data_IF_929096858308
#
_entry.id   IF_929096858308
#
_cell.length_a   1.000
_cell.length_b   1.000
_cell.length_c   1.000
_cell.angle_alpha   90.00
_cell.angle_beta   90.00
_cell.angle_gamma   90.00
#
_symmetry.space_group_name_H-M   'P 1'
#
loop_
_entity.id
_entity.type
_entity.pdbx_description
1 polymer ?
#
# COMPACT_ATOMS: atom_id res chain seq x y z
N UNK A 1 -4.12 -0.15 -8.37
CA UNK A 1 -3.74 0.88 -6.96
C UNK A 1 -4.18 2.14 -7.58
N UNK A 2 -4.13 2.24 -8.48
CA UNK A 2 -4.11 3.85 -8.88
C UNK A 2 -5.06 4.45 -8.34
N UNK A 3 -6.29 4.17 -8.78
CA UNK A 3 -7.97 4.21 -8.30
C UNK A 3 -7.82 4.61 -6.74
N UNK A 4 -7.21 3.35 -5.98
CA UNK A 4 -6.95 3.20 -4.31
C UNK A 4 -6.35 4.12 -4.14
N UNK A 5 -5.34 4.49 -4.93
CA UNK A 5 -4.50 6.11 -3.95
C UNK A 5 -5.41 7.33 -4.23
N UNK A 6 -5.55 7.15 -5.55
CA UNK A 6 -6.57 8.61 -6.01
C UNK A 6 -7.79 8.54 -4.99
N UNK A 7 -8.77 8.01 -4.76
CA UNK A 7 -9.56 8.02 -4.16
C UNK A 7 -9.60 7.95 -2.43
N UNK A 8 -8.96 7.14 -2.29
CA UNK A 8 -8.52 6.69 -0.71
C UNK A 8 -7.96 7.63 0.40
N UNK A 9 -8.28 8.08 1.59
CA UNK A 9 -8.23 8.71 2.42
C UNK A 9 -6.93 8.42 3.33
N UNK A 10 -7.26 7.11 3.81
CA UNK A 10 -6.37 5.90 4.78
C UNK A 10 -6.28 4.56 3.93
N UNK A 11 -5.35 4.34 3.64
CA UNK A 11 -5.22 2.96 2.98
C UNK A 11 -4.34 2.06 4.37
N UNK A 12 -5.03 1.00 4.12
CA UNK A 12 -4.72 0.01 5.21
C UNK A 12 -4.22 -1.32 4.65
N UNK A 13 -2.76 -1.64 5.36
CA UNK A 13 -2.00 -2.75 4.65
C UNK A 13 -1.51 -4.05 5.46
N UNK A 14 -2.56 -4.94 5.51
CA UNK A 14 -2.42 -5.91 6.76
C UNK A 14 -1.03 -6.93 6.12
N UNK A 15 -0.41 -7.50 7.25
CA UNK A 15 -0.03 -8.41 7.60
C UNK A 15 -0.78 -9.62 6.85
N UNK A 16 0.57 -10.41 6.53
CA UNK A 16 0.13 -11.99 6.06
C UNK A 16 0.03 -12.37 7.30
N UNK A 17 0.46 -12.25 8.55
CA UNK A 17 -0.37 -12.72 9.78
C UNK A 17 -2.18 -11.94 9.89
N UNK A 18 -2.52 -12.97 10.32
CA UNK A 18 -4.24 -12.88 10.36
C UNK A 18 -4.07 -12.32 11.79
N UNK A 19 -4.94 -10.62 11.16
CA UNK A 19 -5.47 -9.87 12.42
C UNK A 19 -4.01 -9.05 12.70
N UNK A 20 -2.90 -8.80 11.70
CA UNK A 20 -2.24 -7.77 12.38
C UNK A 20 -2.40 -6.77 10.81
N UNK A 21 -2.23 -5.76 11.51
CA UNK A 21 -1.87 -4.43 10.35
C UNK A 21 -0.33 -4.43 10.26
N UNK A 22 0.38 -3.68 9.20
CA UNK A 22 1.54 -3.67 9.00
C UNK A 22 1.93 -2.50 8.75
N UNK A 23 0.65 -1.37 8.21
CA UNK A 23 0.78 0.11 8.43
C UNK A 23 -0.22 0.78 7.87
N UNK A 24 -1.07 1.90 8.49
CA UNK A 24 -1.69 2.99 7.76
C UNK A 24 -1.13 3.85 6.98
N UNK A 25 -1.18 3.66 5.74
CA UNK A 25 -0.57 5.03 4.93
C UNK A 25 -1.85 5.70 4.92
N UNK A 26 -1.60 7.03 5.29
CA UNK A 26 -2.56 8.38 5.05
C UNK A 26 -2.17 9.06 3.74
N UNK A 27 -2.93 9.81 3.04
CA UNK A 27 -2.97 10.30 2.34
C UNK A 27 -3.48 11.76 2.29
N UNK A 28 -2.53 12.97 2.36
CA UNK A 28 -2.76 13.41 3.45
C UNK A 28 -3.30 14.84 2.06
N UNK A 29 -2.74 14.58 0.50
CA UNK A 29 -3.54 15.81 -0.31
C UNK A 29 -4.83 15.89 -0.56
N UNK A 30 -5.52 16.59 -0.69
CA UNK A 30 -7.49 16.87 -0.51
C UNK A 30 -7.38 15.85 -2.10
N UNK A 31 -8.96 15.33 -1.91
CA UNK A 31 -9.71 14.57 -3.28
C UNK A 31 -9.31 15.54 -4.77
N UNK A 32 -9.72 16.69 -3.70
CA UNK A 32 -10.64 17.70 -5.00
C UNK A 32 -8.98 18.53 -5.60
N UNK A 33 -7.77 17.89 -4.96
CA UNK A 33 -6.09 18.33 -5.48
C UNK A 33 -5.60 17.08 -6.20
N UNK A 34 -6.00 16.18 -6.21
CA UNK A 34 -5.46 15.02 -7.00
C UNK A 34 -5.56 14.73 -8.73
N UNK A 35 -4.69 14.69 -8.99
CA UNK A 35 -5.30 14.61 -10.51
C UNK A 35 -4.27 12.82 -11.61
N UNK A 36 -4.52 13.10 -12.39
CA UNK A 36 -4.17 11.29 -13.15
C UNK A 36 -2.96 12.33 -13.67
N UNK A 37 -1.51 11.44 -13.47
CA UNK A 37 -0.48 11.91 -13.47
C UNK A 37 0.51 12.67 -12.37
N UNK A 38 0.10 13.13 -11.28
CA UNK A 38 0.78 13.44 -10.16
C UNK A 38 1.67 12.38 -9.24
N UNK A 39 3.00 13.75 -9.46
CA UNK A 39 3.61 12.99 -8.88
C UNK A 39 4.13 12.27 -7.50
N UNK A 40 3.41 13.09 -6.82
CA UNK A 40 3.14 12.57 -5.12
C UNK A 40 2.40 11.32 -5.07
N UNK A 41 1.05 11.28 -5.67
CA UNK A 41 0.39 10.10 -5.94
C UNK A 41 1.38 8.56 -6.66
N UNK A 42 1.62 8.72 -7.54
CA UNK A 42 2.92 8.03 -8.05
C UNK A 42 3.78 7.30 -7.48
N UNK A 43 4.04 8.37 -6.52
CA UNK A 43 5.58 7.99 -5.02
C UNK A 43 4.65 6.99 -4.02
N UNK A 44 3.41 7.51 -3.55
CA UNK A 44 2.51 6.75 -2.48
C UNK A 44 2.02 5.39 -3.20
N UNK A 45 1.44 5.31 -4.61
CA UNK A 45 1.62 4.05 -4.82
C UNK A 45 2.53 3.17 -5.17
N UNK A 46 3.89 3.49 -5.47
CA UNK A 46 4.91 2.43 -5.53
C UNK A 46 5.15 2.38 -4.34
N UNK A 47 4.86 2.98 -3.36
CA UNK A 47 5.46 2.79 -1.93
C UNK A 47 4.25 1.58 -1.42
N UNK A 48 3.24 1.38 -1.60
CA UNK A 48 2.04 0.61 -0.94
C UNK A 48 2.42 -0.67 -2.02
N UNK A 49 2.78 -0.72 -2.84
CA UNK A 49 3.36 -2.02 -3.94
C UNK A 49 4.71 -2.41 -3.60
N UNK A 50 5.66 -1.64 -3.14
CA UNK A 50 7.00 -2.44 -2.84
C UNK A 50 6.14 -3.01 -0.94
N UNK A 51 5.56 -2.25 -0.27
CA UNK A 51 4.70 -2.60 1.18
C UNK A 51 4.21 -4.34 0.84
N UNK A 52 3.34 -4.17 -0.31
CA UNK A 52 2.35 -5.93 -0.31
C UNK A 52 3.19 -6.80 -1.21
N UNK A 53 4.33 -6.46 -1.89
CA UNK A 53 5.88 -7.03 -2.30
C UNK A 53 5.91 -7.90 -1.41
N UNK A 54 6.56 -6.75 0.03
CA UNK A 54 7.79 -7.55 0.67
C UNK A 54 6.89 -8.13 1.41
N UNK A 55 5.81 -8.25 1.99
CA UNK A 55 4.95 -8.87 2.91
C UNK A 55 4.60 -10.11 1.85
N UNK A 56 4.36 -10.10 0.42
CA UNK A 56 4.20 -11.69 -0.19
C UNK A 56 5.38 -12.32 0.11
N UNK A 57 6.62 -11.64 -0.18
CA UNK A 57 7.99 -12.98 -0.47
C UNK A 57 8.61 -12.99 0.79
N UNK A 58 8.18 -12.11 2.12
CA UNK A 58 8.00 -12.86 3.57
C UNK A 58 7.44 -14.26 3.80
N UNK A 59 6.05 -13.83 3.33
CA UNK A 59 4.80 -15.10 3.28
C UNK A 59 5.52 -16.58 2.69
N UNK A 60 6.37 -16.36 0.93
CA UNK A 60 6.93 -17.03 0.08
C UNK A 60 7.73 -17.79 0.98
N UNK A 61 8.70 -17.35 1.70
CA UNK A 61 9.73 -17.44 2.24
C UNK A 61 9.64 -18.79 3.71
N UNK A 62 8.88 -18.17 4.32
CA UNK A 62 7.73 -19.27 5.25
C UNK A 62 7.55 -20.25 4.85
N UNK A 63 6.91 -20.50 3.46
CA UNK A 63 6.50 -21.38 3.11
C UNK A 63 6.94 -22.15 2.90
N UNK A 64 8.98 -21.93 2.56
CA UNK A 64 10.38 -23.06 2.01
C UNK A 64 10.49 -23.91 3.28
N UNK A 65 10.04 -23.26 4.48
CA UNK A 65 10.67 -24.20 5.78
C UNK A 65 9.72 -25.01 6.47
N UNK A 66 8.11 -25.27 5.75
CA UNK A 66 6.98 -26.46 5.95
C UNK A 66 7.67 -27.34 5.32
#
# INVERSE_FOLDING_TARGET
LDEAVRMGHSIVVLSRCPGQIREIVHLEKPLNERSYGDGDLQFRQKYLWNLMRDEAQAADSELINV
#
